data_IF_576629380164
#
_entry.id   IF_576629380164
#
_cell.length_a   1.000
_cell.length_b   1.000
_cell.length_c   1.000
_cell.angle_alpha   90.00
_cell.angle_beta   90.00
_cell.angle_gamma   90.00
#
_symmetry.space_group_name_H-M   'P 1'
#
loop_
_entity.id
_entity.type
_entity.pdbx_description
1 polymer ?
#
# COMPACT_ATOMS: atom_id res chain seq x y z
N UNK A 1 2.74 -24.12 -6.65
CA UNK A 1 2.64 -25.08 -5.63
C UNK A 1 3.71 -25.43 -4.39
N UNK A 2 4.93 -24.94 -5.51
CA UNK A 2 6.26 -25.35 -4.79
C UNK A 2 6.98 -24.00 -3.52
N UNK A 3 5.99 -22.82 -3.88
CA UNK A 3 6.21 -21.41 -2.99
C UNK A 3 5.48 -21.67 -1.57
N UNK A 4 4.30 -22.56 -1.81
CA UNK A 4 3.41 -22.20 -0.90
C UNK A 4 4.11 -23.51 0.37
N UNK A 5 4.68 -24.51 -0.50
CA UNK A 5 5.04 -25.54 0.35
C UNK A 5 6.83 -25.11 1.33
N UNK A 6 6.97 -24.89 0.66
CA UNK A 6 8.85 -23.63 1.44
C UNK A 6 7.86 -22.77 2.41
N UNK A 7 7.27 -22.28 2.49
CA UNK A 7 6.49 -21.73 2.99
C UNK A 7 6.18 -22.00 4.27
N UNK A 8 5.33 -23.24 4.11
CA UNK A 8 4.87 -24.23 5.23
C UNK A 8 5.86 -24.89 6.04
N UNK A 9 6.95 -25.32 5.25
CA UNK A 9 8.04 -25.85 6.30
C UNK A 9 8.83 -24.98 6.86
N UNK A 10 9.34 -23.46 6.23
CA UNK A 10 10.25 -22.66 7.06
C UNK A 10 9.28 -22.44 8.47
N UNK A 11 8.01 -22.53 8.57
CA UNK A 11 7.79 -21.98 9.20
C UNK A 11 7.06 -23.03 10.51
N UNK A 12 7.16 -24.83 10.19
CA UNK A 12 7.43 -25.47 10.93
C UNK A 12 8.75 -25.96 11.42
N UNK A 13 9.70 -25.18 11.08
CA UNK A 13 11.28 -25.33 11.15
C UNK A 13 11.21 -24.45 12.17
N UNK A 14 10.82 -22.77 12.12
CA UNK A 14 10.97 -21.55 13.01
C UNK A 14 10.16 -22.19 14.69
N UNK A 15 9.24 -22.54 14.22
CA UNK A 15 8.43 -23.45 15.81
C UNK A 15 9.28 -24.40 16.43
N UNK A 16 10.07 -25.61 15.73
CA UNK A 16 10.42 -26.14 16.38
C UNK A 16 11.70 -25.86 17.26
N UNK A 17 12.81 -24.66 16.97
CA UNK A 17 13.83 -23.97 16.97
C UNK A 17 13.40 -23.45 17.84
N UNK A 18 12.26 -22.47 18.34
CA UNK A 18 11.80 -21.74 18.84
C UNK A 18 10.26 -21.87 19.07
N UNK A 19 10.05 -22.46 20.37
CA UNK A 19 8.83 -23.35 20.42
C UNK A 19 7.96 -21.66 21.45
N UNK A 20 7.85 -20.24 21.09
CA UNK A 20 7.25 -19.48 21.54
C UNK A 20 6.16 -19.26 20.66
N UNK A 21 4.83 -18.99 22.09
CA UNK A 21 3.83 -18.79 21.33
C UNK A 21 3.54 -17.89 19.68
N UNK A 22 3.93 -16.78 19.72
CA UNK A 22 4.46 -15.91 18.83
C UNK A 22 4.88 -16.83 17.33
N UNK A 23 5.24 -17.88 17.42
CA UNK A 23 5.63 -19.15 16.21
C UNK A 23 4.43 -20.14 16.10
N UNK A 24 3.92 -20.24 17.50
CA UNK A 24 2.45 -21.02 17.35
C UNK A 24 1.44 -20.91 16.65
N UNK A 25 0.58 -19.42 16.87
CA UNK A 25 -0.50 -18.96 16.86
C UNK A 25 -0.39 -17.34 16.33
N UNK A 26 -1.40 -16.95 16.03
CA UNK A 26 -1.86 -15.32 16.10
C UNK A 26 -3.24 -15.14 16.37
N UNK A 27 -4.05 -14.03 17.00
CA UNK A 27 -5.01 -14.20 17.06
C UNK A 27 -5.38 -13.27 15.54
N UNK A 28 -6.60 -13.50 15.04
CA UNK A 28 -7.03 -13.00 13.70
C UNK A 28 -8.69 -12.52 13.76
N UNK A 29 -8.87 -11.73 13.03
CA UNK A 29 -10.38 -10.97 12.82
C UNK A 29 -11.42 -11.91 11.48
N UNK A 30 -12.41 -12.88 12.00
CA UNK A 30 -13.31 -13.04 11.66
C UNK A 30 -13.96 -12.79 10.51
N UNK A 31 -13.80 -11.35 10.62
CA UNK A 31 -14.48 -9.92 9.58
C UNK A 31 -13.38 -9.49 9.38
N UNK A 32 -12.63 -9.27 7.96
CA UNK A 32 -11.13 -8.14 8.41
C UNK A 32 -11.74 -7.24 8.15
N UNK A 33 -10.40 -5.97 8.70
CA UNK A 33 -10.55 -4.78 9.10
C UNK A 33 -11.00 -3.98 7.73
N UNK A 34 -10.32 -4.09 6.57
CA UNK A 34 -11.25 -3.39 5.42
C UNK A 34 -12.35 -3.82 4.67
N UNK A 35 -13.27 -4.86 5.77
CA UNK A 35 -14.60 -5.11 5.44
C UNK A 35 -15.45 -4.68 6.61
N UNK A 36 -14.75 -3.62 7.33
CA UNK A 36 -15.36 -3.20 8.40
C UNK A 36 -15.71 -4.29 9.63
N UNK A 37 -14.48 -4.94 9.84
CA UNK A 37 -14.46 -5.55 11.27
C UNK A 37 -12.89 -5.37 11.83
N UNK A 38 -12.65 -3.90 12.18
CA UNK A 38 -11.95 -3.43 12.90
C UNK A 38 -11.90 -2.94 14.23
N UNK A 39 -13.14 -3.14 14.84
CA UNK A 39 -13.63 -3.20 16.07
C UNK A 39 -12.78 -4.21 16.58
N UNK A 40 -11.81 -4.41 17.96
CA UNK A 40 -11.41 -5.35 18.85
C UNK A 40 -12.03 -6.15 19.24
N UNK A 41 -13.62 -6.24 19.54
CA UNK A 41 -14.79 -7.14 20.40
C UNK A 41 -13.94 -8.60 19.79
N UNK A 42 -14.31 -9.06 20.95
CA UNK A 42 -14.06 -10.82 21.49
C UNK A 42 -15.04 -11.45 19.91
N UNK A 43 -16.30 -11.10 20.34
CA UNK A 43 -16.94 -11.53 19.12
C UNK A 43 -16.48 -11.90 17.37
N UNK A 44 -15.53 -10.52 17.26
CA UNK A 44 -14.67 -10.71 15.66
C UNK A 44 -13.38 -11.47 15.77
N UNK A 45 -12.95 -12.09 16.71
CA UNK A 45 -11.75 -12.56 16.92
C UNK A 45 -11.79 -13.80 16.89
N UNK A 46 -10.44 -14.29 16.25
CA UNK A 46 -10.94 -16.37 16.32
C UNK A 46 -8.80 -16.41 16.52
N UNK A 47 -8.41 -17.59 16.87
CA UNK A 47 -7.15 -17.82 17.16
C UNK A 47 -6.31 -19.00 15.78
N UNK A 48 -5.92 -18.77 15.23
CA UNK A 48 -5.48 -19.96 14.21
C UNK A 48 -3.58 -19.86 14.48
N UNK A 49 -3.39 -20.99 13.75
CA UNK A 49 -1.78 -21.44 13.61
C UNK A 49 -1.52 -20.57 12.91
N UNK A 50 -0.29 -20.39 12.92
CA UNK A 50 1.03 -19.12 12.05
C UNK A 50 0.79 -19.78 10.34
N UNK A 51 0.73 -21.32 10.29
CA UNK A 51 0.18 -22.02 9.04
C UNK A 51 -1.22 -21.01 8.45
N UNK A 52 -2.30 -21.22 9.11
CA UNK A 52 -3.59 -21.05 8.71
C UNK A 52 -3.51 -19.27 8.42
N UNK A 53 -2.69 -18.92 9.64
CA UNK A 53 -3.15 -17.39 9.84
C UNK A 53 -2.80 -16.57 7.99
N UNK A 54 -1.38 -17.49 8.03
CA UNK A 54 -0.91 -16.97 6.84
C UNK A 54 -1.81 -17.05 5.61
N UNK A 55 -2.60 -18.08 5.15
CA UNK A 55 -2.87 -18.69 4.25
C UNK A 55 -4.28 -17.79 4.23
N UNK A 56 -5.18 -17.30 5.60
CA UNK A 56 -5.87 -15.96 5.49
C UNK A 56 -5.49 -15.03 5.53
N UNK A 57 -3.81 -14.54 5.47
CA UNK A 57 -3.63 -12.84 5.03
C UNK A 57 -3.25 -13.06 3.81
N UNK A 58 -2.70 -14.06 2.59
CA UNK A 58 -2.74 -13.90 1.67
C UNK A 58 -4.31 -14.12 0.57
N UNK A 59 -4.90 -15.05 1.07
CA UNK A 59 -6.46 -14.27 0.68
C UNK A 59 -6.91 -13.25 0.76
N UNK A 60 -6.72 -12.89 1.88
CA UNK A 60 -7.52 -11.17 2.28
C UNK A 60 -6.54 -10.13 1.39
N UNK A 61 -5.46 -10.53 1.23
CA UNK A 61 -4.37 -9.89 0.62
C UNK A 61 -4.71 -9.38 -0.59
N UNK A 62 -5.29 -10.43 -1.53
CA UNK A 62 -5.20 -10.81 -3.15
C UNK A 62 -6.85 -10.09 -3.58
N UNK A 63 -7.58 -10.27 -2.71
CA UNK A 63 -8.92 -9.88 -2.30
C UNK A 63 -9.09 -8.36 -2.46
N UNK A 64 -8.65 -7.56 -1.36
CA UNK A 64 -8.41 -6.31 -1.30
C UNK A 64 -7.75 -5.39 -1.98
N UNK A 65 -6.66 -6.09 -3.12
CA UNK A 65 -6.17 -5.59 -4.22
C UNK A 65 -6.94 -5.44 -4.87
N UNK A 66 -8.25 -7.07 -5.45
CA UNK A 66 -8.97 -6.80 -6.58
C UNK A 66 -10.07 -5.68 -6.52
N UNK A 67 -10.27 -5.50 -4.92
CA UNK A 67 -11.74 -4.92 -4.29
C UNK A 67 -10.75 -2.98 -4.97
N UNK A 68 -9.77 -2.70 -4.75
CA UNK A 68 -9.05 -1.57 -4.89
C UNK A 68 -9.05 -1.54 -6.42
N UNK A 69 -8.83 -2.55 -7.22
CA UNK A 69 -8.67 -2.03 -8.91
C UNK A 69 -9.67 -1.74 -9.38
N UNK A 70 -10.94 -3.03 -8.75
CA UNK A 70 -11.98 -2.66 -9.13
C UNK A 70 -12.71 -0.87 -9.46
N UNK A 71 -12.31 -0.58 -7.53
CA UNK A 71 -13.11 0.87 -7.27
C UNK A 71 -12.43 1.59 -8.06
N UNK A 72 -10.94 1.62 -8.15
CA UNK A 72 -10.10 2.33 -9.10
C UNK A 72 -10.98 2.55 -10.37
N UNK A 73 -10.72 1.81 -11.12
CA UNK A 73 -11.56 1.84 -12.84
C UNK A 73 -12.94 2.13 -12.82
N UNK A 74 -13.81 2.02 -11.34
CA UNK A 74 -15.22 2.64 -11.38
C UNK A 74 -14.92 4.09 -11.59
N UNK A 75 -14.05 4.65 -10.32
CA UNK A 75 -13.60 5.55 -10.21
C UNK A 75 -13.46 6.20 -11.81
N UNK A 76 -12.31 6.06 -12.23
CA UNK A 76 -11.48 6.55 -13.41
C UNK A 76 -12.96 6.98 -14.50
N UNK A 77 -13.82 6.01 -14.60
CA UNK A 77 -15.27 6.03 -15.53
C UNK A 77 -15.88 7.03 -15.39
N UNK A 78 -16.17 7.38 -14.20
CA UNK A 78 -17.08 8.99 -13.62
C UNK A 78 -16.02 9.77 -13.63
N UNK A 79 -14.82 9.92 -13.44
CA UNK A 79 -14.29 10.55 -14.02
C UNK A 79 -14.11 11.54 -15.60
N UNK A 80 -13.91 10.28 -15.89
CA UNK A 80 -14.09 10.71 -17.51
C UNK A 80 -15.44 11.46 -18.42
N UNK A 81 -16.15 10.61 -17.51
CA UNK A 81 -17.84 11.59 -17.85
C UNK A 81 -17.78 12.88 -17.57
N UNK A 82 -17.48 13.15 -16.25
CA UNK A 82 -17.49 14.08 -15.67
C UNK A 82 -16.52 15.57 -16.62
N UNK A 83 -15.71 14.90 -16.99
CA UNK A 83 -14.67 15.84 -17.69
C UNK A 83 -15.51 16.19 -19.22
N UNK A 84 -16.06 15.31 -20.00
CA UNK A 84 -16.53 15.47 -21.33
C UNK A 84 -18.21 16.10 -20.89
N UNK A 85 -18.99 16.14 -20.20
CA UNK A 85 -19.93 17.19 -19.97
C UNK A 85 -19.59 18.49 -19.45
N UNK A 86 -18.70 18.81 -18.89
CA UNK A 86 -17.91 19.92 -18.64
C UNK A 86 -17.42 20.92 -19.88
N UNK A 87 -17.16 19.65 -20.72
CA UNK A 87 -16.23 20.42 -22.20
C UNK A 87 -17.62 20.64 -22.97
N UNK A 88 -18.83 19.84 -22.81
CA UNK A 88 -20.11 20.28 -23.34
C UNK A 88 -20.34 21.78 -22.88
N UNK A 89 -20.53 21.98 -21.72
CA UNK A 89 -21.15 23.16 -21.38
C UNK A 89 -20.43 24.28 -21.34
N UNK A 90 -19.23 24.08 -22.08
CA UNK A 90 -18.41 25.55 -22.02
C UNK A 90 -18.25 26.03 -23.67
N UNK A 91 -19.28 25.24 -24.33
CA UNK A 91 -19.30 25.68 -25.43
C UNK A 91 -20.27 26.73 -26.04
N UNK A 92 -20.81 27.21 -25.07
CA UNK A 92 -21.50 28.69 -25.17
C UNK A 92 -20.62 29.63 -24.26
N UNK A 93 -20.11 31.02 -24.96
CA UNK A 93 -19.72 32.09 -24.95
C UNK A 93 -18.03 32.30 -24.84
N UNK A 94 -17.90 32.27 -26.18
CA UNK A 94 -16.61 32.76 -27.29
C UNK A 94 -15.18 32.86 -26.49
N UNK A 95 -14.35 32.58 -27.60
CA UNK A 95 -12.83 33.33 -28.60
C UNK A 95 -11.71 32.61 -27.85
N UNK A 96 -10.97 31.89 -28.42
CA UNK A 96 -9.66 31.63 -28.60
C UNK A 96 -8.31 31.62 -27.51
N UNK A 97 -7.77 30.62 -27.36
CA UNK A 97 -6.90 31.02 -26.72
C UNK A 97 -5.71 29.21 -26.66
N UNK A 98 -5.36 28.79 -27.61
CA UNK A 98 -3.74 28.23 -27.94
C UNK A 98 -4.05 26.88 -27.65
N UNK A 99 -3.38 26.10 -28.74
CA UNK A 99 -3.05 24.37 -28.22
C UNK A 99 -2.08 24.00 -27.46
N UNK A 100 -1.98 23.12 -26.37
CA UNK A 100 -0.90 22.24 -26.40
C UNK A 100 -1.59 20.91 -26.26
N UNK A 101 -0.78 19.94 -26.72
CA UNK A 101 -1.45 18.47 -27.37
C UNK A 101 -1.13 17.68 -26.16
N UNK A 102 -2.07 16.37 -26.60
CA UNK A 102 -1.80 15.16 -25.64
C UNK A 102 -0.38 14.61 -25.24
N UNK A 103 -0.16 14.55 -24.32
CA UNK A 103 0.46 13.55 -23.44
C UNK A 103 -0.04 12.11 -23.19
N UNK A 104 -0.17 11.19 -23.49
CA UNK A 104 -0.35 9.29 -23.25
C UNK A 104 0.71 9.66 -21.99
N UNK A 105 1.01 10.00 -21.15
CA UNK A 105 1.53 8.75 -20.31
C UNK A 105 1.04 7.64 -19.58
N UNK A 106 1.14 6.55 -19.57
CA UNK A 106 0.68 5.76 -18.87
C UNK A 106 1.85 5.72 -17.64
N UNK A 107 1.31 6.48 -16.65
CA UNK A 107 1.94 6.43 -14.76
C UNK A 107 0.79 6.52 -14.43
N UNK A 108 -0.33 5.31 -14.22
CA UNK A 108 -1.37 5.56 -13.30
C UNK A 108 -1.20 4.79 -11.98
N UNK A 109 -0.05 5.41 -11.10
CA UNK A 109 0.31 5.08 -9.86
C UNK A 109 0.15 6.19 -8.65
N UNK A 110 0.19 7.17 -9.10
CA UNK A 110 0.58 8.73 -8.12
C UNK A 110 -0.75 9.48 -8.09
N UNK A 111 -1.32 9.51 -8.50
CA UNK A 111 -2.79 10.46 -8.60
C UNK A 111 -4.05 10.42 -7.15
N UNK A 112 -3.37 9.59 -6.15
CA UNK A 112 -4.19 8.77 -4.70
C UNK A 112 -3.39 9.52 -3.70
N UNK A 113 -2.08 9.83 -3.87
CA UNK A 113 -1.12 10.03 -2.66
C UNK A 113 -1.41 11.71 -3.02
N UNK A 114 -1.55 12.34 -1.39
CA UNK A 114 -1.76 13.86 -0.75
C UNK A 114 -0.29 13.93 -0.26
N UNK A 115 0.41 14.63 -0.76
CA UNK A 115 1.69 15.14 0.19
C UNK A 115 1.32 15.89 1.79
N UNK A 116 2.05 15.18 2.47
CA UNK A 116 1.81 15.07 4.03
C UNK A 116 3.38 15.46 4.48
N UNK A 117 3.74 16.51 5.02
CA UNK A 117 5.23 17.13 5.49
C UNK A 117 5.29 15.89 6.69
N UNK A 118 6.05 15.12 6.26
CA UNK A 118 7.19 14.53 7.33
C UNK A 118 6.30 12.96 7.65
N UNK A 119 5.33 12.57 6.68
CA UNK A 119 4.64 11.40 6.39
C UNK A 119 5.81 10.04 5.83
N UNK A 120 5.90 9.10 5.86
CA UNK A 120 6.50 8.08 5.76
C UNK A 120 5.76 7.40 4.33
N UNK A 121 4.62 8.14 3.89
CA UNK A 121 3.81 7.88 2.72
C UNK A 121 3.91 9.14 1.92
N UNK A 122 4.68 9.84 2.08
CA UNK A 122 4.61 10.80 1.15
C UNK A 122 6.01 10.93 -0.05
N UNK A 123 5.27 10.63 -1.62
CA UNK A 123 5.67 10.75 -2.18
C UNK A 123 7.24 12.08 -2.23
N UNK A 124 8.68 11.48 -2.59
CA UNK A 124 9.48 11.88 -3.19
C UNK A 124 9.17 12.74 -4.40
N UNK A 125 9.03 13.72 -4.99
CA UNK A 125 9.31 14.07 -6.48
C UNK A 125 10.62 14.52 -6.28
N UNK A 126 11.23 13.59 -6.47
CA UNK A 126 12.92 13.70 -7.20
C UNK A 126 13.20 14.10 -8.65
N UNK A 127 12.32 15.79 -9.17
CA UNK A 127 13.04 15.66 -10.48
C UNK A 127 14.36 16.33 -10.70
N UNK A 128 15.28 14.94 -11.49
CA UNK A 128 16.58 15.46 -11.87
C UNK A 128 17.11 16.76 -12.45
N UNK A 129 18.06 17.08 -11.20
CA UNK A 129 19.18 17.74 -11.52
C UNK A 129 20.76 17.75 -11.24
N UNK A 130 21.36 17.70 -11.68
CA UNK A 130 22.85 17.08 -11.16
C UNK A 130 23.59 18.61 -10.68
N UNK A 131 23.72 18.20 -9.47
CA UNK A 131 24.84 19.15 -9.03
C UNK A 131 25.92 18.85 -7.91
N UNK A 132 26.82 18.54 -8.49
CA UNK A 132 27.94 17.93 -6.95
C UNK A 132 27.95 18.80 -5.53
N UNK A 133 27.99 18.09 -4.38
CA UNK A 133 28.63 18.72 -3.30
C UNK A 133 28.84 17.41 -2.25
N UNK A 134 30.06 17.30 -2.42
CA UNK A 134 30.65 16.07 -1.35
C UNK A 134 30.14 16.82 0.62
N UNK A 135 29.47 16.34 1.03
CA UNK A 135 29.78 16.49 2.50
C UNK A 135 29.66 15.33 3.36
N UNK A 136 31.02 14.95 3.87
CA UNK A 136 31.35 13.92 4.87
C UNK A 136 30.23 13.59 5.90
N UNK A 137 30.64 12.17 6.36
CA UNK A 137 29.57 11.49 6.91
C UNK A 137 30.78 11.21 8.13
N UNK A 138 30.90 12.04 9.18
CA UNK A 138 31.36 11.97 10.91
C UNK A 138 30.71 10.65 11.32
N UNK A 139 31.24 9.38 11.45
CA UNK A 139 31.40 8.67 12.34
C UNK A 139 31.52 9.07 13.57
N UNK A 140 30.15 8.98 14.71
CA UNK A 140 30.39 9.19 16.30
C UNK A 140 29.68 8.23 16.44
N UNK A 141 30.41 6.57 17.09
CA UNK A 141 30.12 5.73 18.17
C UNK A 141 29.59 6.53 19.39
N UNK A 142 28.41 6.63 20.17
CA UNK A 142 28.56 6.74 21.51
C UNK A 142 27.97 5.40 21.96
N UNK A 143 29.20 4.46 22.61
CA UNK A 143 28.96 3.39 23.08
C UNK A 143 29.74 4.20 24.52
N UNK A 144 28.55 4.34 25.50
CA UNK A 144 28.64 4.71 27.04
C UNK A 144 28.08 3.51 27.62
N UNK A 145 28.77 2.75 28.38
CA UNK A 145 28.06 2.18 29.81
C UNK A 145 29.41 1.36 30.09
N UNK A 146 29.48 1.68 31.65
CA UNK A 146 30.53 1.68 32.62
C UNK A 146 30.27 0.23 33.31
N UNK A 147 31.65 -0.18 33.87
CA UNK A 147 31.62 -1.67 34.90
C UNK A 147 32.05 -2.69 34.80
#
# INVERSE_FOLDING_TARGET
LEYQLVLALCRFQKLVQDPIDGNAWHADHIIPVYQGGGECRLENMRTLCVACHADVTAAQHTERRLTRLVAKKKLKAVMSNLKSTKKSKRKVDEAEGSRHSDIEENKDVDELLVNVPGSSYSISTESTEQGNSELKTSTNEDLGEAS
#
